data_IF_772444644217
#
_entry.id   IF_772444644217
#
_cell.length_a   1.000
_cell.length_b   1.000
_cell.length_c   1.000
_cell.angle_alpha   90.00
_cell.angle_beta   90.00
_cell.angle_gamma   90.00
#
_symmetry.space_group_name_H-M   'P 1'
#
loop_
_entity.id
_entity.type
_entity.pdbx_description
1 polymer ?
#
# COMPACT_ATOMS: atom_id res chain seq x y z
N UNK A 1 -50.33 -10.49 -14.94
CA UNK A 1 -48.85 -10.53 -13.70
C UNK A 1 -47.76 -10.66 -14.53
N UNK A 2 -47.83 -10.61 -16.23
CA UNK A 2 -46.52 -10.83 -16.61
C UNK A 2 -45.57 -9.59 -16.97
N UNK A 3 -46.32 -8.48 -16.50
CA UNK A 3 -45.13 -6.65 -16.82
C UNK A 3 -44.43 -6.60 -15.23
N UNK A 4 -44.90 -7.11 -14.16
CA UNK A 4 -44.27 -7.10 -12.97
C UNK A 4 -42.79 -7.67 -12.88
N UNK A 5 -42.96 -8.71 -13.45
CA UNK A 5 -41.42 -9.48 -13.50
C UNK A 5 -40.79 -9.17 -14.35
N UNK A 6 -40.97 -8.08 -15.60
CA UNK A 6 -39.86 -7.56 -16.19
C UNK A 6 -39.67 -5.90 -15.76
N UNK A 7 -40.34 -5.45 -14.67
CA UNK A 7 -39.63 -4.55 -14.22
C UNK A 7 -38.50 -4.75 -13.44
N UNK A 8 -39.00 -5.80 -12.24
CA UNK A 8 -38.22 -6.26 -11.41
C UNK A 8 -36.86 -7.17 -11.79
N UNK A 9 -36.90 -7.48 -13.08
CA UNK A 9 -35.72 -8.23 -13.47
C UNK A 9 -34.82 -6.71 -13.83
N UNK A 10 -35.05 -5.51 -14.86
CA UNK A 10 -34.81 -4.21 -14.86
C UNK A 10 -34.57 -3.82 -13.85
N UNK A 11 -34.74 -3.99 -12.36
CA UNK A 11 -34.28 -3.27 -11.58
C UNK A 11 -32.92 -4.02 -10.77
N UNK A 12 -33.21 -5.43 -11.14
CA UNK A 12 -32.17 -6.37 -10.62
C UNK A 12 -30.52 -6.14 -11.34
N UNK A 13 -30.99 -5.80 -12.66
CA UNK A 13 -29.92 -5.85 -13.74
C UNK A 13 -28.98 -4.12 -13.28
N UNK A 14 -29.80 -3.15 -13.03
CA UNK A 14 -29.18 -2.00 -12.60
C UNK A 14 -28.72 -2.14 -11.59
N UNK A 15 -29.19 -2.90 -10.31
CA UNK A 15 -28.97 -3.25 -9.21
C UNK A 15 -26.94 -3.39 -9.06
N UNK A 16 -27.20 -4.96 -9.93
CA UNK A 16 -25.57 -5.50 -10.31
C UNK A 16 -24.75 -4.31 -10.89
N UNK A 17 -25.09 -3.90 -11.95
CA UNK A 17 -24.39 -2.86 -12.33
C UNK A 17 -23.88 -1.76 -11.22
N UNK A 18 -24.38 -1.22 -10.86
CA UNK A 18 -23.97 -0.10 -9.39
C UNK A 18 -22.98 -1.19 -8.45
N UNK A 19 -23.11 -2.64 -8.21
CA UNK A 19 -22.20 -2.99 -7.75
C UNK A 19 -20.86 -3.65 -8.56
N UNK A 20 -21.08 -3.31 -9.65
CA UNK A 20 -20.00 -4.18 -10.55
C UNK A 20 -18.67 -3.04 -10.81
N UNK A 21 -18.86 -2.47 -10.02
CA UNK A 21 -17.46 -1.20 -10.24
C UNK A 21 -16.36 -0.90 -9.18
N UNK A 22 -16.54 -1.80 -7.76
CA UNK A 22 -15.88 -2.19 -6.80
C UNK A 22 -14.54 -2.25 -7.55
N UNK A 23 -13.87 -1.99 -8.04
CA UNK A 23 -12.21 -2.44 -8.06
C UNK A 23 -11.38 -2.60 -6.76
N UNK A 24 -11.23 -4.03 -6.79
CA UNK A 24 -10.39 -4.36 -5.65
C UNK A 24 -9.00 -3.63 -5.22
N UNK A 25 -8.93 -3.67 -4.57
CA UNK A 25 -7.77 -2.82 -3.64
C UNK A 25 -6.37 -2.30 -4.78
N UNK A 26 -6.17 -1.69 -5.72
CA UNK A 26 -5.10 -1.21 -6.39
C UNK A 26 -3.76 -0.97 -5.20
N UNK A 27 -2.94 -1.87 -5.22
CA UNK A 27 -1.80 -1.97 -4.67
C UNK A 27 -0.26 -1.04 -5.63
N UNK A 28 -0.13 0.52 -4.92
CA UNK A 28 0.58 1.16 -5.84
C UNK A 28 2.03 0.83 -4.95
N UNK A 29 3.29 0.21 -5.77
CA UNK A 29 4.71 0.46 -5.00
C UNK A 29 5.75 1.87 -5.71
N UNK A 30 5.86 2.38 -4.30
CA UNK A 30 7.00 3.50 -5.04
C UNK A 30 7.92 3.45 -4.65
N UNK A 31 9.49 3.62 -5.24
CA UNK A 31 10.79 3.88 -4.86
C UNK A 31 11.33 5.06 -4.81
N UNK A 32 11.83 5.45 -3.85
CA UNK A 32 12.15 6.70 -3.20
C UNK A 32 13.05 6.69 -2.33
N UNK A 33 13.56 8.31 -1.77
CA UNK A 33 14.57 8.53 -0.50
C UNK A 33 13.40 9.34 0.63
N UNK A 34 13.41 8.83 1.44
CA UNK A 34 12.56 9.65 2.57
C UNK A 34 13.47 10.35 2.73
N UNK A 35 12.37 11.96 2.40
CA UNK A 35 12.94 13.40 3.50
C UNK A 35 12.46 13.62 4.41
N UNK A 36 11.21 13.00 4.99
CA UNK A 36 10.87 13.03 6.09
C UNK A 36 10.16 12.20 6.78
N UNK A 37 9.99 11.80 7.83
CA UNK A 37 8.83 10.89 8.87
C UNK A 37 8.78 11.27 10.22
N UNK A 38 7.20 11.24 10.00
CA UNK A 38 6.52 11.61 11.46
C UNK A 38 5.23 10.81 12.26
N UNK A 39 4.77 10.66 13.02
CA UNK A 39 4.17 9.84 13.25
C UNK A 39 3.00 8.83 12.46
N UNK A 40 2.48 9.71 11.88
CA UNK A 40 1.50 9.68 11.00
C UNK A 40 1.22 10.04 9.16
N UNK A 41 2.98 10.14 9.12
CA UNK A 41 2.95 10.62 7.21
C UNK A 41 4.81 10.35 7.07
N UNK A 42 4.63 10.04 5.76
CA UNK A 42 6.25 10.30 5.90
C UNK A 42 6.53 11.29 4.53
N UNK A 43 7.32 11.49 4.19
CA UNK A 43 7.56 12.32 2.48
C UNK A 43 8.43 11.93 2.32
N UNK A 44 8.89 11.75 0.78
CA UNK A 44 9.26 10.62 -0.10
C UNK A 44 9.79 11.45 -1.41
N UNK A 45 10.74 12.01 -1.83
CA UNK A 45 11.06 12.74 -3.12
C UNK A 45 9.93 13.89 -3.15
N UNK A 46 9.79 14.86 -1.68
CA UNK A 46 8.91 15.93 -1.93
C UNK A 46 7.52 15.89 -2.45
N UNK A 47 7.06 14.04 -2.26
CA UNK A 47 5.37 13.63 -1.64
C UNK A 47 5.22 13.30 -0.23
N UNK A 48 4.17 13.61 -0.60
CA UNK A 48 3.75 13.41 1.49
C UNK A 48 3.00 12.32 0.92
N UNK A 49 2.89 11.29 2.09
CA UNK A 49 2.00 9.90 2.26
C UNK A 49 1.77 9.72 3.57
N UNK A 50 0.28 9.63 3.71
CA UNK A 50 -0.29 8.84 5.02
C UNK A 50 0.23 7.75 5.75
N UNK A 51 0.97 7.19 6.62
CA UNK A 51 0.64 5.93 7.21
C UNK A 51 -0.23 5.51 7.78
N UNK A 52 -0.32 3.93 7.14
CA UNK A 52 -1.67 3.38 7.86
C UNK A 52 -1.43 2.61 9.11
N UNK A 53 -2.88 2.71 10.19
CA UNK A 53 -2.86 2.40 11.66
C UNK A 53 -1.82 1.15 11.94
N UNK A 54 -1.76 0.29 10.52
CA UNK A 54 -0.60 -0.78 10.94
C UNK A 54 0.14 -1.22 9.91
N UNK A 55 1.54 -0.16 9.96
CA UNK A 55 2.33 -0.40 8.36
C UNK A 55 3.04 -1.60 8.90
N UNK A 56 3.31 -2.91 8.01
CA UNK A 56 4.66 -3.92 7.75
C UNK A 56 5.67 -3.01 7.18
N UNK A 57 6.92 -3.93 8.56
CA UNK A 57 8.28 -2.95 7.78
C UNK A 57 9.19 -4.21 7.73
N UNK A 58 9.72 -3.78 6.32
CA UNK A 58 10.79 -4.95 5.71
C UNK A 58 11.89 -5.03 6.12
N UNK A 59 13.10 -5.22 6.66
CA UNK A 59 14.41 -5.00 6.44
C UNK A 59 15.14 -6.28 5.22
N UNK A 60 15.07 -5.65 4.06
CA UNK A 60 16.10 -6.72 2.89
C UNK A 60 17.67 -6.76 3.55
N UNK A 61 18.24 -8.00 4.62
CA UNK A 61 19.24 -7.54 4.60
C UNK A 61 20.19 -8.53 3.47
N UNK A 62 21.30 -8.00 3.37
CA UNK A 62 22.83 -8.36 2.43
C UNK A 62 23.29 -9.19 2.94
N UNK A 63 23.52 -10.19 2.58
CA UNK A 63 24.43 -11.12 3.66
C UNK A 63 26.00 -11.05 2.77
N UNK A 64 26.64 -11.71 3.77
CA UNK A 64 28.13 -11.63 3.21
C UNK A 64 28.49 -12.43 2.14
N UNK A 65 27.34 -13.32 1.99
CA UNK A 65 27.55 -14.09 0.62
C UNK A 65 26.70 -13.31 -0.12
N UNK A 66 26.17 -12.43 -0.43
CA UNK A 66 25.24 -11.45 -1.47
C UNK A 66 23.09 -12.28 -1.48
N UNK A 67 23.64 -13.11 -0.20
CA UNK A 67 22.17 -13.21 0.01
C UNK A 67 21.05 -12.55 0.31
N UNK A 68 20.34 -12.94 -0.21
CA UNK A 68 19.14 -11.04 0.38
C UNK A 68 18.50 -11.90 1.61
N UNK A 69 18.36 -11.57 3.00
CA UNK A 69 17.18 -12.13 3.61
C UNK A 69 16.05 -10.92 3.85
N UNK A 70 14.90 -11.59 4.27
CA UNK A 70 13.76 -10.55 4.91
C UNK A 70 14.10 -10.64 6.04
N UNK A 71 13.83 -9.48 6.56
CA UNK A 71 13.59 -9.67 8.48
C UNK A 71 12.58 -8.26 8.84
N UNK A 72 11.39 -8.83 9.79
CA UNK A 72 10.71 -7.84 10.07
C UNK A 72 11.59 -6.88 10.63
N UNK A 73 10.86 -5.33 10.82
CA UNK A 73 11.68 -3.90 11.12
C UNK A 73 10.44 -3.08 11.83
N UNK A 74 10.82 -2.39 12.54
CA UNK A 74 9.77 -1.63 13.42
C UNK A 74 10.27 -0.37 12.25
N UNK A 75 9.36 0.88 12.36
CA UNK A 75 8.87 2.01 12.22
C UNK A 75 10.21 2.67 11.81
N UNK A 76 10.78 2.71 13.18
CA UNK A 76 12.12 3.16 14.13
C UNK A 76 13.48 2.89 13.29
N UNK A 77 13.24 2.24 12.54
CA UNK A 77 14.19 1.62 11.73
C UNK A 77 14.76 1.96 10.25
N UNK A 78 13.59 3.09 9.93
CA UNK A 78 13.41 3.79 8.89
C UNK A 78 13.40 5.01 9.17
N UNK A 79 14.58 5.94 8.80
CA UNK A 79 15.01 7.33 9.09
C UNK A 79 14.74 8.06 7.84
N UNK A 80 15.15 9.76 7.96
CA UNK A 80 15.82 9.98 6.52
C UNK A 80 16.93 10.28 5.65
N UNK A 81 16.61 10.36 4.48
CA UNK A 81 17.85 9.43 3.70
C UNK A 81 18.60 8.40 3.72
N UNK A 82 17.05 7.30 3.46
CA UNK A 82 17.22 6.10 3.60
C UNK A 82 16.07 5.90 2.04
N UNK A 83 17.02 5.09 1.03
CA UNK A 83 16.30 5.08 0.39
C UNK A 83 14.97 3.43 0.31
N UNK A 84 13.79 3.77 0.39
CA UNK A 84 12.63 3.19 0.87
C UNK A 84 11.96 2.64 -0.05
N UNK A 85 10.81 1.52 -0.47
CA UNK A 85 10.14 0.79 -1.65
C UNK A 85 8.82 1.14 -0.58
N UNK A 86 7.96 1.47 -0.72
CA UNK A 86 6.58 1.80 0.23
C UNK A 86 4.85 1.26 -0.90
N UNK A 87 4.64 0.90 -0.29
CA UNK A 87 3.51 0.17 -0.51
C UNK A 87 2.06 0.86 -0.28
N UNK A 88 1.40 1.64 -1.01
CA UNK A 88 0.21 2.08 -0.79
C UNK A 88 -0.79 1.26 -1.37
N UNK A 89 -1.93 1.23 -0.54
CA UNK A 89 -3.23 0.51 -0.71
C UNK A 89 -4.25 2.01 -0.45
N UNK A 90 -5.59 1.98 -0.44
CA UNK A 90 -6.25 2.92 -0.56
C UNK A 90 -6.16 4.28 -0.20
N UNK A 91 -4.83 4.72 -1.15
CA UNK A 91 -4.12 6.36 -0.10
C UNK A 91 -3.19 6.06 0.84
N UNK A 92 -2.98 4.94 1.63
CA UNK A 92 -2.34 4.70 2.57
C UNK A 92 -1.34 3.95 2.05
N UNK A 93 -0.48 4.21 3.20
CA UNK A 93 1.19 3.48 3.15
C UNK A 93 0.84 1.94 4.38
N UNK A 94 0.58 0.75 3.80
CA UNK A 94 0.40 -0.69 4.41
C UNK A 94 2.20 -1.05 4.64
N UNK A 95 2.89 -0.85 3.56
CA UNK A 95 4.08 -1.54 3.77
C UNK A 95 5.39 -0.81 3.37
N UNK A 96 6.39 -0.92 4.02
CA UNK A 96 7.54 -0.03 4.06
C UNK A 96 8.49 -0.94 3.89
N UNK A 97 9.45 -1.11 2.63
CA UNK A 97 10.36 -1.94 2.64
C UNK A 97 11.95 -1.09 2.67
N UNK A 98 13.25 -1.61 3.44
CA UNK A 98 14.03 -1.01 3.28
C UNK A 98 15.51 -1.86 2.63
N UNK A 99 16.14 -1.82 1.74
CA UNK A 99 17.66 -2.62 2.04
C UNK A 99 18.67 -1.98 2.73
N UNK A 100 19.49 -3.22 3.46
CA UNK A 100 20.10 -2.92 4.23
C UNK A 100 21.38 -3.73 4.18
N UNK A 101 22.61 -3.09 3.65
CA UNK A 101 24.10 -3.76 3.94
C UNK A 101 24.26 -4.02 5.18
N UNK A 102 24.92 -5.13 5.66
CA UNK A 102 25.96 -5.13 6.98
C UNK A 102 27.11 -4.47 7.08
#
# INVERSE_FOLDING_TARGET
MRFLNRYVMFCVVMLVALFAGVSYAAHMYYIGVLTSFSNNQMMMDGTEYHLASKVKVILRVVGSNGAIHEKIGRLSDISSGNKVTIKVSNGEVTEVEKVVSR
#
